data_IF_173573887728
#
_entry.id   IF_173573887728
#
_cell.length_a   1.000
_cell.length_b   1.000
_cell.length_c   1.000
_cell.angle_alpha   90.00
_cell.angle_beta   90.00
_cell.angle_gamma   90.00
#
_symmetry.space_group_name_H-M   'P 1'
#
loop_
_entity.id
_entity.type
_entity.pdbx_description
1 polymer ?
#
# COMPACT_ATOMS: atom_id res chain seq x y z
N UNK A 1 -20.01 -20.56 -6.89
CA UNK A 1 -18.23 -20.11 -6.87
C UNK A 1 -17.32 -20.72 -6.13
N UNK A 2 -15.96 -20.74 -6.04
CA UNK A 2 -15.25 -21.48 -5.64
C UNK A 2 -14.60 -20.84 -3.97
N UNK A 3 -14.51 -19.35 -4.33
CA UNK A 3 -14.35 -18.47 -3.53
C UNK A 3 -15.42 -18.46 -2.22
N UNK A 4 -16.69 -18.75 -3.12
CA UNK A 4 -17.71 -18.79 -1.21
C UNK A 4 -17.81 -20.19 -0.36
N UNK A 5 -17.00 -21.17 -1.26
CA UNK A 5 -16.97 -22.33 -0.65
C UNK A 5 -16.09 -22.33 0.54
N UNK A 6 -14.81 -21.65 0.22
CA UNK A 6 -13.52 -21.21 0.73
C UNK A 6 -13.52 -20.28 2.10
N UNK A 7 -14.40 -19.34 1.71
CA UNK A 7 -15.01 -18.41 3.40
C UNK A 7 -15.51 -19.06 4.20
N UNK A 8 -16.69 -20.03 4.03
CA UNK A 8 -17.54 -20.64 4.97
C UNK A 8 -17.21 -21.70 5.41
N UNK A 9 -15.57 -22.40 5.30
CA UNK A 9 -15.25 -23.40 6.58
C UNK A 9 -14.79 -22.75 7.61
N UNK A 10 -14.87 -24.13 8.56
CA UNK A 10 -14.14 -23.27 9.83
C UNK A 10 -13.01 -23.04 10.33
N UNK A 11 -12.53 -23.69 9.38
CA UNK A 11 -10.62 -23.41 9.23
C UNK A 11 -10.08 -21.72 8.73
N UNK A 12 -10.60 -21.66 7.73
CA UNK A 12 -10.66 -20.44 6.94
C UNK A 12 -11.64 -19.19 8.16
N UNK A 13 -12.62 -19.22 9.00
CA UNK A 13 -12.95 -18.57 9.74
C UNK A 13 -12.33 -18.33 10.89
N UNK A 14 -11.58 -19.57 11.13
CA UNK A 14 -10.90 -19.73 12.68
C UNK A 14 -9.28 -18.97 11.84
N UNK A 15 -9.06 -19.14 10.50
CA UNK A 15 -7.41 -18.24 10.05
C UNK A 15 -8.38 -16.95 10.53
N UNK A 16 -9.22 -15.97 9.86
CA UNK A 16 -9.44 -14.90 10.20
C UNK A 16 -9.83 -14.64 11.18
N UNK A 17 -9.84 -15.25 12.24
CA UNK A 17 -10.46 -15.09 13.92
C UNK A 17 -8.55 -14.73 14.19
N UNK A 18 -7.60 -15.68 13.77
CA UNK A 18 -6.27 -15.40 14.58
C UNK A 18 -5.67 -14.79 13.60
N UNK A 19 -5.84 -14.24 12.64
CA UNK A 19 -5.16 -12.95 11.69
C UNK A 19 -5.91 -11.38 12.14
N UNK A 20 -6.87 -11.35 13.10
CA UNK A 20 -8.01 -10.20 13.78
C UNK A 20 -6.83 -10.52 15.28
N UNK A 21 -6.84 -11.25 15.85
CA UNK A 21 -6.09 -11.04 17.00
C UNK A 21 -4.60 -10.68 16.93
N UNK A 22 -3.63 -11.01 15.57
CA UNK A 22 -2.34 -10.57 15.62
C UNK A 22 -2.32 -8.97 15.14
N UNK A 23 -3.70 -8.43 14.43
CA UNK A 23 -3.52 -6.96 14.16
C UNK A 23 -2.92 -5.84 15.12
N UNK A 24 -3.48 -6.46 16.12
CA UNK A 24 -2.78 -5.11 17.22
C UNK A 24 -1.14 -5.21 17.45
N UNK A 25 -0.89 -6.42 17.67
CA UNK A 25 0.60 -6.19 17.32
C UNK A 25 1.70 -6.19 16.25
N UNK A 26 0.93 -6.30 15.17
CA UNK A 26 1.20 -6.33 13.91
C UNK A 26 1.63 -4.43 13.41
N UNK A 27 0.54 -3.84 13.84
CA UNK A 27 0.54 -2.29 14.25
C UNK A 27 1.47 -1.85 15.16
N UNK A 28 1.69 -2.15 16.08
CA UNK A 28 2.96 -1.83 17.20
C UNK A 28 4.18 -2.16 16.35
N UNK A 29 4.38 -2.95 15.60
CA UNK A 29 5.83 -3.23 15.15
C UNK A 29 5.42 -2.35 13.81
N UNK A 30 4.94 -1.96 12.78
CA UNK A 30 4.45 -1.46 12.00
C UNK A 30 5.18 0.32 12.50
N UNK A 31 4.48 0.87 13.56
CA UNK A 31 4.70 2.13 13.99
C UNK A 31 6.31 2.33 14.95
N UNK A 32 7.14 0.79 15.27
CA UNK A 32 8.29 1.09 15.73
C UNK A 32 9.10 1.48 14.53
N UNK A 33 8.48 1.49 13.03
CA UNK A 33 9.75 1.41 12.04
C UNK A 33 9.36 3.17 11.72
N UNK A 34 10.18 3.77 12.07
CA UNK A 34 10.24 5.59 11.41
C UNK A 34 11.04 5.91 10.61
N UNK A 35 11.44 4.63 9.94
CA UNK A 35 12.59 5.42 8.89
C UNK A 35 13.22 4.04 7.78
N UNK A 36 12.93 3.97 6.75
CA UNK A 36 13.51 3.33 5.61
C UNK A 36 14.80 3.92 4.74
N UNK A 37 15.53 4.70 5.65
CA UNK A 37 16.64 5.07 5.15
C UNK A 37 16.41 6.33 4.11
N UNK A 38 17.45 5.65 3.24
CA UNK A 38 17.55 6.23 1.49
C UNK A 38 17.35 5.30 0.33
N UNK A 39 16.10 3.90 1.00
CA UNK A 39 15.34 3.00 0.05
C UNK A 39 14.80 3.45 -0.64
N UNK A 40 14.16 3.35 -1.97
CA UNK A 40 13.47 4.30 -3.10
C UNK A 40 12.23 3.53 -2.17
N UNK A 41 11.10 4.38 -2.60
CA UNK A 41 9.82 3.99 -2.17
C UNK A 41 9.30 5.35 -2.94
N UNK A 42 7.78 4.48 -3.54
CA UNK A 42 7.17 5.35 -4.19
C UNK A 42 5.35 4.53 -3.86
N UNK A 43 4.87 5.61 -3.09
CA UNK A 43 3.77 5.92 -2.59
C UNK A 43 2.52 6.11 -3.64
N UNK A 44 1.76 5.14 -4.11
CA UNK A 44 0.66 5.29 -5.67
C UNK A 44 -0.64 5.52 -4.58
N UNK A 45 -1.09 6.86 -4.69
CA UNK A 45 -2.36 6.80 -3.98
C UNK A 45 -3.31 7.32 -5.11
N UNK A 46 -4.76 6.18 -4.45
CA UNK A 46 -5.83 6.56 -5.68
C UNK A 46 -6.16 8.31 -5.40
N UNK A 47 -7.08 8.52 -6.28
CA UNK A 47 -7.42 9.90 -6.89
C UNK A 47 -9.12 9.90 -6.61
N UNK A 48 -9.71 8.65 -7.07
CA UNK A 48 -11.09 8.38 -6.67
C UNK A 48 -11.73 8.33 -5.55
N UNK A 49 -12.64 9.09 -4.80
CA UNK A 49 -13.12 8.82 -3.10
C UNK A 49 -14.64 9.36 -3.91
N UNK A 50 -15.85 8.50 -3.08
CA UNK A 50 -16.91 8.98 -3.25
C UNK A 50 -16.91 10.16 -1.98
N UNK A 51 -16.09 10.65 -1.05
CA UNK A 51 -15.91 11.54 -0.28
C UNK A 51 -14.60 11.66 -0.33
N UNK A 52 -14.34 13.20 0.10
CA UNK A 52 -12.94 13.72 -0.06
C UNK A 52 -12.32 13.09 1.67
N UNK A 53 -11.18 12.40 1.74
CA UNK A 53 -10.75 11.71 2.66
C UNK A 53 -9.60 12.27 3.28
N UNK A 54 -9.61 13.45 3.76
CA UNK A 54 -8.13 13.87 4.11
C UNK A 54 -7.62 13.39 4.95
N UNK A 55 -8.13 12.62 5.86
CA UNK A 55 -7.22 11.54 6.45
C UNK A 55 -6.74 10.66 6.04
N UNK A 56 -7.41 9.91 5.33
CA UNK A 56 -6.36 9.06 3.83
C UNK A 56 -4.82 9.86 3.53
N UNK A 57 -5.52 11.07 2.26
CA UNK A 57 -4.33 11.37 1.78
C UNK A 57 -3.41 11.90 2.40
N UNK A 58 -3.97 12.76 3.86
CA UNK A 58 -2.60 12.67 5.40
C UNK A 58 -1.87 11.50 5.15
N UNK A 59 -2.72 10.30 6.09
CA UNK A 59 -1.47 9.15 5.95
C UNK A 59 -0.55 8.52 4.60
N UNK A 60 -1.23 8.63 3.42
CA UNK A 60 -0.70 8.86 2.44
C UNK A 60 0.92 9.17 2.06
N UNK A 61 0.69 10.91 2.49
CA UNK A 61 1.76 11.88 2.71
C UNK A 61 2.29 11.46 3.50
N UNK A 62 2.27 11.17 4.40
CA UNK A 62 3.19 10.53 5.85
C UNK A 62 3.87 9.37 5.33
N UNK A 63 3.97 8.68 4.66
CA UNK A 63 4.45 6.85 4.41
C UNK A 63 5.75 7.90 3.11
N UNK A 64 5.44 8.78 2.64
CA UNK A 64 6.82 9.58 1.82
C UNK A 64 7.89 10.14 2.89
N UNK A 65 7.62 10.15 3.98
CA UNK A 65 8.55 10.95 5.00
C UNK A 65 9.17 9.78 5.47
N UNK A 66 9.30 8.42 4.95
CA UNK A 66 9.94 7.30 5.68
C UNK A 66 11.24 7.14 4.83
N UNK A 67 11.27 7.23 3.73
CA UNK A 67 12.69 7.78 3.35
C UNK A 67 13.01 9.04 2.51
N UNK A 68 14.43 8.98 2.45
CA UNK A 68 15.01 10.09 2.00
C UNK A 68 14.68 10.04 0.39
N UNK A 69 14.45 8.98 -0.08
CA UNK A 69 14.44 8.82 -1.73
C UNK A 69 13.44 8.19 -2.32
N UNK A 70 12.39 9.21 -1.61
CA UNK A 70 10.89 8.88 -2.14
C UNK A 70 9.90 9.90 -2.89
N UNK A 71 8.75 9.48 -3.28
CA UNK A 71 8.33 10.57 -3.89
C UNK A 71 6.12 10.00 -4.19
N UNK A 72 5.45 10.56 -3.82
CA UNK A 72 3.60 10.18 -3.93
C UNK A 72 3.47 10.61 -5.36
N UNK A 73 2.91 9.56 -6.06
CA UNK A 73 2.15 9.40 -7.04
C UNK A 73 0.72 9.54 -6.87
N UNK A 74 0.07 9.98 -8.14
CA UNK A 74 -0.94 9.70 -7.72
C UNK A 74 -1.78 9.62 -9.20
N UNK A 75 -3.13 8.27 -9.29
CA UNK A 75 -3.91 7.62 -9.71
C UNK A 75 -5.35 8.28 -10.03
N UNK A 76 -5.48 9.12 -10.62
CA UNK A 76 -6.60 10.00 -10.44
C UNK A 76 -7.35 9.54 -10.57
N UNK A 77 -7.52 8.55 -11.77
CA UNK A 77 -9.18 8.28 -12.41
C UNK A 77 -9.37 6.37 -11.28
N UNK A 78 -8.99 6.15 -10.33
CA UNK A 78 -8.99 4.91 -9.72
C UNK A 78 -9.01 5.05 -7.90
N UNK A 79 -10.10 3.98 -7.68
CA UNK A 79 -10.46 3.85 -6.48
C UNK A 79 -9.79 3.26 -5.49
N UNK A 80 -9.78 2.32 -4.84
CA UNK A 80 -8.70 1.38 -4.21
C UNK A 80 -8.31 0.23 -4.48
N UNK A 81 -8.36 0.01 -5.67
CA UNK A 81 -7.86 -1.52 -7.19
C UNK A 81 -6.85 -0.85 -8.00
N UNK A 82 -5.83 0.39 -7.50
CA UNK A 82 -5.34 0.95 -8.74
C UNK A 82 -4.95 0.61 -9.92
N UNK A 83 -4.32 -0.92 -9.64
CA UNK A 83 -3.66 -1.68 -10.71
C UNK A 83 -5.14 -2.47 -11.17
N UNK A 84 -5.92 -2.28 -10.84
CA UNK A 84 -7.15 -2.77 -12.01
C UNK A 84 -7.57 -1.82 -12.83
N UNK A 85 -7.91 -0.72 -12.19
CA UNK A 85 -8.79 0.87 -12.33
C UNK A 85 -7.75 1.82 -13.64
N UNK A 86 -6.69 1.61 -12.88
CA UNK A 86 -5.45 2.27 -14.00
C UNK A 86 -4.35 1.59 -14.30
N UNK A 87 -4.19 0.03 -14.55
CA UNK A 87 -2.76 -0.99 -14.55
C UNK A 87 -1.71 0.10 -14.92
N UNK A 88 -1.94 1.16 -15.87
CA UNK A 88 -0.33 2.32 -16.45
C UNK A 88 -0.10 2.53 -15.59
N UNK A 89 -0.67 3.39 -14.60
CA UNK A 89 -0.33 4.16 -13.04
C UNK A 89 0.36 2.80 -12.59
N UNK A 90 -0.23 1.90 -12.15
CA UNK A 90 0.77 1.14 -11.57
C UNK A 90 1.97 0.35 -12.21
N UNK A 91 2.08 0.33 -13.14
CA UNK A 91 3.49 0.11 -14.12
C UNK A 91 4.22 0.89 -13.51
N UNK A 92 3.52 2.35 -14.47
CA UNK A 92 4.89 3.66 -14.32
C UNK A 92 5.63 3.82 -12.69
N UNK A 93 4.77 3.24 -11.54
CA UNK A 93 5.05 3.83 -10.51
C UNK A 93 6.09 2.42 -10.18
N UNK A 94 6.04 1.22 -10.52
CA UNK A 94 7.03 -0.06 -10.40
C UNK A 94 8.32 0.15 -11.47
N UNK A 95 8.36 0.63 -12.58
CA UNK A 95 9.15 0.58 -14.04
C UNK A 95 9.90 2.02 -13.07
N UNK A 96 9.58 3.14 -12.27
CA UNK A 96 10.05 4.09 -11.50
C UNK A 96 11.03 3.68 -10.77
N UNK A 97 10.29 2.72 -9.64
CA UNK A 97 10.91 2.56 -8.56
C UNK A 97 11.92 1.77 -8.44
N UNK A 98 11.78 0.63 -9.82
CA UNK A 98 13.04 -0.15 -9.92
C UNK A 98 14.06 0.67 -11.19
N UNK A 99 14.31 1.86 -11.31
CA UNK A 99 15.12 2.83 -12.07
C UNK A 99 15.78 3.59 -10.78
N UNK A 100 15.05 4.23 -10.03
CA UNK A 100 15.59 4.66 -8.68
C UNK A 100 16.07 3.74 -7.75
N UNK A 101 16.36 2.31 -7.90
CA UNK A 101 17.03 1.35 -7.39
C UNK A 101 18.61 0.87 -8.08
N UNK A 102 17.94 1.54 -9.08
CA UNK A 102 19.47 1.00 -10.61
C UNK A 102 20.55 2.50 -10.26
N UNK A 103 19.45 2.91 -9.89
CA UNK A 103 20.38 4.51 -10.09
C UNK A 103 21.40 4.57 -8.36
N UNK A 104 21.15 4.02 -7.85
CA UNK A 104 21.44 4.01 -6.30
C UNK A 104 22.78 2.41 -6.31
N UNK A 105 23.28 1.91 -7.52
CA UNK A 105 23.62 1.14 -7.31
C UNK A 105 25.11 1.73 -8.22
N UNK A 106 25.21 2.36 -8.88
CA UNK A 106 26.34 3.54 -9.92
C UNK A 106 26.76 4.24 -8.74
#
# INVERSE_FOLDING_TARGET
NAYSSFSIRPRSFQAWLDEGKGMPQSFVQARAVTSFGATPLIVLSRGTTLEPDQDWQRMQTELVGLSSNSQQLFANESGHNVEIDQPEAAVGAIEKMVDMTRLRTT
#
